data_IF_669767788501
#
_entry.id   IF_669767788501
#
_cell.length_a   1.000
_cell.length_b   1.000
_cell.length_c   1.000
_cell.angle_alpha   90.00
_cell.angle_beta   90.00
_cell.angle_gamma   90.00
#
_symmetry.space_group_name_H-M   'P 1'
#
loop_
_entity.id
_entity.type
_entity.pdbx_description
1 polymer ?
#
# COMPACT_ATOMS: atom_id res chain seq x y z
N UNK A 1 -3.92 14.54 -5.29
CA UNK A 1 -5.39 13.46 -5.72
C UNK A 1 -4.71 11.98 -6.15
N UNK A 2 -3.31 11.53 -6.15
CA UNK A 2 -3.27 9.63 -5.93
C UNK A 2 -3.20 9.69 -4.40
N UNK A 3 -2.80 10.23 -3.09
CA UNK A 3 -2.59 9.98 -2.20
C UNK A 3 -4.00 9.62 -1.49
N UNK A 4 -4.92 10.28 -1.28
CA UNK A 4 -6.42 10.58 -1.27
C UNK A 4 -7.40 9.56 -1.94
N UNK A 5 -7.35 9.39 -3.70
CA UNK A 5 -7.56 8.35 -3.98
C UNK A 5 -7.28 6.76 -3.11
N UNK A 6 -6.12 6.90 -2.86
CA UNK A 6 -5.79 5.59 -1.95
C UNK A 6 -6.32 5.27 -0.91
N UNK A 7 -6.34 6.47 0.31
CA UNK A 7 -6.65 6.58 1.41
C UNK A 7 -8.19 6.51 1.25
N UNK A 8 -8.98 6.61 0.34
CA UNK A 8 -10.70 7.17 0.28
C UNK A 8 -10.91 5.20 0.27
N UNK A 9 -10.14 4.75 -0.50
CA UNK A 9 -10.34 3.18 -1.09
C UNK A 9 -10.44 2.36 0.05
N UNK A 10 -9.46 2.64 1.20
CA UNK A 10 -9.27 2.14 2.53
C UNK A 10 -10.51 2.48 3.57
N UNK A 11 -10.84 3.70 3.46
CA UNK A 11 -12.06 4.08 4.39
C UNK A 11 -13.63 3.36 4.10
N UNK A 12 -13.47 3.23 2.39
CA UNK A 12 -14.85 2.56 1.79
C UNK A 12 -14.61 0.93 2.41
N UNK A 13 -13.41 0.26 2.04
CA UNK A 13 -13.14 -1.19 2.80
C UNK A 13 -13.22 -1.28 4.66
N UNK A 14 -12.95 -0.42 4.80
CA UNK A 14 -13.22 -0.65 6.06
C UNK A 14 -14.72 0.07 6.85
N UNK A 15 -15.10 0.87 6.17
CA UNK A 15 -16.58 0.83 6.57
C UNK A 15 -17.85 -0.02 6.23
N UNK A 16 -17.23 -0.65 5.26
CA UNK A 16 -18.13 -2.12 4.64
C UNK A 16 -18.58 -3.26 5.41
N UNK A 17 -16.86 -3.34 5.82
CA UNK A 17 -16.74 -4.71 6.96
C UNK A 17 -17.21 -4.42 8.26
N UNK A 18 -17.53 -2.83 8.50
CA UNK A 18 -18.08 -2.67 9.50
C UNK A 18 -19.54 -2.51 9.62
N UNK A 19 -20.11 -2.92 8.60
CA UNK A 19 -21.44 -2.72 8.67
C UNK A 19 -22.03 -1.43 8.32
N UNK A 20 -21.40 -0.36 8.11
CA UNK A 20 -21.09 0.96 7.81
C UNK A 20 -22.10 1.21 6.55
N UNK A 21 -22.82 2.47 6.25
CA UNK A 21 -22.88 3.03 5.00
C UNK A 21 -21.37 3.45 4.40
N UNK A 22 -21.23 3.40 2.97
CA UNK A 22 -19.91 3.78 2.41
C UNK A 22 -20.27 5.15 1.93
N UNK A 23 -19.36 6.32 1.37
CA UNK A 23 -19.67 7.42 0.91
C UNK A 23 -19.71 6.82 -0.58
N UNK A 24 -20.59 6.34 -1.26
CA UNK A 24 -20.46 6.24 -2.72
C UNK A 24 -22.03 5.43 -3.03
N UNK A 25 -22.28 6.20 -4.32
CA UNK A 25 -23.60 6.13 -5.06
C UNK A 25 -23.84 4.26 -5.16
N UNK A 26 -22.93 3.51 -5.17
CA UNK A 26 -22.96 2.31 -5.28
C UNK A 26 -21.36 1.66 -4.78
N UNK A 27 -21.75 0.51 -4.11
CA UNK A 27 -20.32 -0.69 -3.84
C UNK A 27 -20.56 -1.35 -3.60
N UNK A 28 -19.54 -2.55 -4.26
CA UNK A 28 -19.59 -3.80 -3.72
C UNK A 28 -18.04 -4.49 -3.49
N UNK A 29 -18.07 -4.62 -2.10
CA UNK A 29 -16.42 -4.76 -1.30
C UNK A 29 -16.41 -6.26 -1.13
N UNK A 30 -15.49 -7.03 -1.60
CA UNK A 30 -14.84 -8.38 -1.15
C UNK A 30 -14.29 -8.16 0.09
N UNK A 31 -14.40 -9.56 0.82
CA UNK A 31 -13.95 -9.38 2.61
C UNK A 31 -12.26 -9.41 2.02
N UNK A 32 -11.97 -8.23 2.78
CA UNK A 32 -10.47 -7.95 2.90
C UNK A 32 -10.11 -8.54 4.32
N UNK A 33 -8.90 -9.49 4.57
CA UNK A 33 -8.65 -10.41 5.55
C UNK A 33 -7.96 -9.26 6.34
N UNK A 34 -6.88 -8.06 6.04
CA UNK A 34 -5.89 -7.80 6.31
C UNK A 34 -5.35 -6.13 4.96
N UNK A 35 -6.30 -4.89 5.83
CA UNK A 35 -5.57 -3.77 4.84
C UNK A 35 -3.92 -3.40 5.49
N UNK A 36 -3.35 -3.24 4.58
CA UNK A 36 -2.11 -2.94 4.76
C UNK A 36 -1.80 -1.57 3.78
N UNK A 37 -1.41 -0.09 3.80
CA UNK A 37 -1.29 0.92 3.61
C UNK A 37 0.45 1.44 4.39
N UNK A 38 1.28 1.62 2.93
CA UNK A 38 2.23 2.24 2.39
C UNK A 38 1.80 3.71 1.94
N UNK A 39 1.42 4.88 3.09
CA UNK A 39 0.87 6.11 2.43
C UNK A 39 1.92 7.15 2.99
N UNK A 40 2.65 7.50 2.30
CA UNK A 40 3.85 8.49 2.34
C UNK A 40 3.60 9.16 3.93
N UNK A 41 3.78 8.71 5.30
CA UNK A 41 4.24 9.25 5.92
C UNK A 41 5.24 10.56 6.41
N UNK A 42 4.70 11.70 6.50
CA UNK A 42 5.39 12.83 7.11
C UNK A 42 6.16 12.55 8.69
N UNK A 43 7.62 12.28 8.26
CA UNK A 43 8.55 12.02 9.23
C UNK A 43 8.03 11.74 10.49
N UNK A 44 9.26 9.50 10.52
CA UNK A 44 9.44 9.30 12.02
C UNK A 44 10.68 9.80 12.74
N UNK A 45 10.91 10.70 12.81
CA UNK A 45 12.18 11.34 12.93
C UNK A 45 12.81 10.59 14.72
N UNK A 46 12.23 9.35 15.23
CA UNK A 46 12.02 8.89 16.40
C UNK A 46 12.87 7.69 16.59
N UNK A 47 13.63 7.37 15.21
CA UNK A 47 14.06 5.36 15.54
C UNK A 47 16.00 5.15 15.11
N UNK A 48 16.46 6.48 14.68
CA UNK A 48 17.73 6.09 14.05
C UNK A 48 17.69 5.41 12.85
N UNK A 49 17.11 5.65 12.30
CA UNK A 49 16.86 4.83 11.18
C UNK A 49 16.68 5.78 9.67
N UNK A 50 17.59 5.25 8.33
CA UNK A 50 16.75 6.11 7.33
C UNK A 50 15.85 6.00 7.14
N UNK A 51 15.33 7.03 6.29
CA UNK A 51 13.30 6.96 5.27
C UNK A 51 13.63 5.90 4.75
N UNK A 52 14.43 5.69 3.89
CA UNK A 52 14.43 4.23 2.69
C UNK A 52 14.73 3.13 3.98
N UNK A 53 15.11 2.82 4.85
CA UNK A 53 15.54 1.83 5.62
C UNK A 53 13.95 1.81 6.16
N UNK A 54 13.34 2.34 6.76
CA UNK A 54 12.10 2.66 7.03
C UNK A 54 11.09 1.87 5.91
N UNK A 55 11.00 3.14 4.86
CA UNK A 55 10.27 2.34 4.03
C UNK A 55 10.66 0.78 3.65
N UNK A 56 11.96 0.52 3.38
CA UNK A 56 11.62 -1.35 2.98
C UNK A 56 11.23 -2.12 4.00
N UNK A 57 11.48 -1.84 5.45
CA UNK A 57 10.99 -2.67 6.61
C UNK A 57 9.48 -2.64 6.68
N UNK A 58 8.82 -1.72 6.10
CA UNK A 58 7.62 -1.59 6.02
C UNK A 58 6.90 -2.16 4.82
N UNK A 59 7.71 -1.87 3.36
CA UNK A 59 7.54 -3.18 2.43
C UNK A 59 7.86 -4.62 2.93
N UNK A 60 8.89 -5.08 3.33
CA UNK A 60 9.17 -6.16 3.58
C UNK A 60 7.93 -6.85 4.67
N UNK A 61 7.41 -6.29 5.56
CA UNK A 61 6.23 -6.57 6.50
C UNK A 61 5.11 -6.55 6.07
N UNK A 62 4.74 -5.70 4.42
CA UNK A 62 3.67 -6.17 3.52
C UNK A 62 3.60 -7.16 2.76
N UNK A 63 5.16 -7.60 2.54
CA UNK A 63 4.87 -9.02 0.96
C UNK A 63 4.86 -9.94 2.14
N UNK A 64 5.82 -10.11 3.58
CA UNK A 64 5.77 -11.31 4.41
C UNK A 64 3.78 -11.57 4.70
N UNK A 65 3.19 -10.84 4.90
CA UNK A 65 2.20 -10.67 6.02
C UNK A 65 1.04 -10.70 4.73
N UNK A 66 0.77 -10.75 3.41
CA UNK A 66 -0.18 -10.04 2.66
C UNK A 66 -0.62 -11.43 2.55
N UNK A 67 -1.78 -11.88 2.33
CA UNK A 67 -2.16 -12.95 1.46
C UNK A 67 -3.37 -12.42 0.25
N UNK A 68 -3.53 -13.77 -0.58
CA UNK A 68 -4.54 -13.09 -1.48
C UNK A 68 -5.95 -12.39 -1.51
N UNK A 69 -6.38 -12.56 -0.29
CA UNK A 69 -7.69 -11.52 0.38
C UNK A 69 -7.05 -10.19 0.83
N UNK A 70 -5.78 -9.83 0.58
CA UNK A 70 -5.13 -8.59 1.31
C UNK A 70 -5.51 -7.52 0.64
N UNK A 71 -5.85 -6.06 0.80
CA UNK A 71 -5.92 -5.04 0.07
C UNK A 71 -4.70 -4.39 0.27
N UNK A 72 -3.92 -3.46 -0.52
CA UNK A 72 -2.35 -3.53 -0.17
C UNK A 72 -2.75 -2.22 -0.59
N UNK A 73 -2.19 -1.39 -0.20
CA UNK A 73 -2.22 0.32 -1.19
C UNK A 73 -0.50 0.77 -1.29
N UNK A 74 -0.16 1.13 -2.12
CA UNK A 74 1.19 1.71 -2.04
C UNK A 74 1.27 2.57 -2.49
N UNK A 75 2.04 3.94 -2.11
CA UNK A 75 2.31 5.30 -2.53
C UNK A 75 3.90 5.65 -2.45
N UNK A 76 4.30 5.69 -3.34
CA UNK A 76 5.54 6.22 -3.79
C UNK A 76 6.65 5.61 -3.63
N UNK A 77 6.85 4.34 -3.53
CA UNK A 77 7.78 3.46 -2.98
C UNK A 77 9.00 3.77 -3.48
N UNK A 78 10.38 3.43 -3.06
CA UNK A 78 11.64 3.46 -3.76
C UNK A 78 12.23 4.86 -4.03
N UNK A 79 11.32 6.13 -3.43
CA UNK A 79 11.96 7.32 -3.42
C UNK A 79 13.19 7.82 -3.16
N UNK A 80 13.45 6.92 -2.06
CA UNK A 80 14.94 7.06 -1.19
C UNK A 80 16.25 6.92 -1.11
N UNK A 81 16.24 6.63 -2.82
CA UNK A 81 17.50 5.96 -3.40
C UNK A 81 18.07 6.75 -4.68
N UNK A 82 18.30 5.84 -5.71
CA UNK A 82 18.96 6.04 -7.00
C UNK A 82 17.73 5.98 -7.47
N UNK A 83 17.40 6.69 -9.01
CA UNK A 83 16.30 6.28 -9.85
C UNK A 83 16.34 4.80 -10.00
N UNK A 84 17.21 4.16 -10.98
CA UNK A 84 17.46 2.76 -11.05
C UNK A 84 16.78 2.09 -10.16
N UNK A 85 17.48 2.00 -9.09
CA UNK A 85 16.98 1.36 -7.86
C UNK A 85 16.04 0.97 -7.46
N UNK A 86 15.22 2.30 -7.49
CA UNK A 86 13.98 2.84 -7.26
C UNK A 86 13.02 2.33 -7.86
N UNK A 87 12.77 2.43 -9.04
CA UNK A 87 12.34 1.58 -10.00
C UNK A 87 12.63 0.44 -10.42
N UNK A 88 13.70 -0.24 -10.12
CA UNK A 88 13.90 -1.32 -10.13
C UNK A 88 12.89 -2.28 -8.87
N UNK A 89 13.19 -1.63 -7.75
CA UNK A 89 12.35 -2.19 -6.00
C UNK A 89 11.17 -1.98 -6.44
N UNK A 90 10.48 -1.13 -7.05
CA UNK A 90 8.71 -0.71 -7.21
C UNK A 90 8.37 -1.49 -8.63
N UNK A 91 9.33 -2.06 -9.55
CA UNK A 91 8.82 -2.73 -9.97
C UNK A 91 8.56 -4.22 -9.37
N UNK A 92 9.55 -4.62 -9.17
CA UNK A 92 9.68 -6.39 -8.34
C UNK A 92 8.54 -6.35 -7.27
N UNK A 93 8.55 -5.44 -6.39
CA UNK A 93 7.32 -5.27 -5.35
C UNK A 93 6.15 -5.01 -6.10
N UNK A 94 5.69 -4.77 -7.00
CA UNK A 94 4.29 -4.52 -7.60
C UNK A 94 3.99 -5.85 -8.25
N UNK A 95 5.19 -6.47 -9.08
CA UNK A 95 5.14 -7.96 -9.66
C UNK A 95 4.64 -8.74 -8.37
N UNK A 96 5.78 -9.29 -7.70
CA UNK A 96 5.69 -9.44 -6.64
C UNK A 96 4.34 -10.08 -5.55
N UNK A 97 3.65 -8.90 -5.77
CA UNK A 97 1.92 -8.24 -5.01
C UNK A 97 0.83 -8.81 -6.23
N UNK A 98 1.08 -8.84 -7.21
CA UNK A 98 0.58 -9.11 -8.20
C UNK A 98 0.59 -10.88 -9.19
N UNK A 99 1.64 -11.28 -9.38
CA UNK A 99 1.93 -12.61 -9.54
C UNK A 99 2.45 -13.88 -8.29
N UNK A 100 3.05 -13.80 -7.14
CA UNK A 100 2.96 -14.65 -6.95
C UNK A 100 1.82 -14.33 -5.11
N UNK A 101 1.83 -12.88 -4.81
CA UNK A 101 0.64 -12.92 -3.78
C UNK A 101 -0.61 -13.31 -4.19
N UNK A 102 -0.93 -12.27 -5.20
CA UNK A 102 -2.31 -12.20 -5.68
C UNK A 102 -3.49 -11.23 -5.16
N UNK A 103 -3.20 -10.47 -4.72
CA UNK A 103 -3.81 -9.29 -3.39
C UNK A 103 -4.55 -8.51 -4.68
N UNK A 104 -4.98 -7.75 -3.88
CA UNK A 104 -6.07 -6.85 -4.78
C UNK A 104 -5.04 -5.42 -4.22
N UNK A 105 -4.27 -4.79 -5.15
CA UNK A 105 -3.33 -3.81 -4.73
C UNK A 105 -3.54 -2.33 -5.78
N UNK A 106 -3.17 -1.77 -4.81
CA UNK A 106 -3.61 0.14 -5.39
C UNK A 106 -2.19 0.56 -4.81
N UNK A 107 -1.35 1.02 -6.37
CA UNK A 107 -0.07 1.44 -6.20
C UNK A 107 -0.29 3.14 -7.27
N UNK A 108 0.21 3.92 -6.14
CA UNK A 108 0.69 4.94 -6.88
C UNK A 108 2.51 5.74 -7.31
N UNK A 109 2.42 6.02 -7.87
CA UNK A 109 4.09 5.84 -8.42
C UNK A 109 4.35 7.45 -9.43
N UNK A 110 5.49 7.47 -9.47
CA UNK A 110 6.17 8.83 -10.26
C UNK A 110 7.35 8.34 -11.10
N UNK A 111 7.44 6.45 -11.43
CA UNK A 111 8.48 5.92 -12.34
C UNK A 111 7.53 5.80 -13.31
#
# INVERSE_FOLDING_TARGET
GKSTFLRQNALIAILAQAGSYVPAQQATVGIVDRLFARIGASDNLVQHQSTFMSEMLETAYILTNATEKSLVLIDEIGRGTSMLDGMSIAWAVTEHLHDVIRCRTLASTHF
#
